data_IF_559157130330
#
_entry.id   IF_559157130330
#
_cell.length_a   1.000
_cell.length_b   1.000
_cell.length_c   1.000
_cell.angle_alpha   90.00
_cell.angle_beta   90.00
_cell.angle_gamma   90.00
#
_symmetry.space_group_name_H-M   'P 1'
#
loop_
_entity.id
_entity.type
_entity.pdbx_description
1 polymer ?
#
# COMPACT_ATOMS: atom_id res chain seq x y z
N UNK A 1 39.43 14.83 -19.08
CA UNK A 1 38.32 16.34 -18.96
C UNK A 1 37.50 16.71 -19.80
N UNK A 2 36.01 16.14 -19.15
CA UNK A 2 35.48 17.43 -19.83
C UNK A 2 33.43 16.39 -20.09
N UNK A 3 33.04 16.82 -18.76
CA UNK A 3 31.22 16.14 -18.66
C UNK A 3 30.67 16.82 -19.29
N UNK A 4 29.78 16.33 -20.57
CA UNK A 4 28.70 16.93 -21.23
C UNK A 4 27.42 16.92 -20.66
N UNK A 5 27.16 17.95 -20.01
CA UNK A 5 25.96 18.64 -19.59
C UNK A 5 25.44 19.51 -21.07
N UNK A 6 23.85 18.58 -21.49
CA UNK A 6 23.39 18.60 -22.63
C UNK A 6 21.95 19.44 -21.54
N UNK A 7 21.19 20.57 -22.41
CA UNK A 7 20.31 21.24 -21.39
C UNK A 7 18.94 20.46 -22.04
N UNK A 8 18.23 20.56 -20.72
CA UNK A 8 16.76 19.98 -20.94
C UNK A 8 16.03 21.17 -20.93
N UNK A 9 15.79 22.05 -22.52
CA UNK A 9 14.75 22.82 -22.15
C UNK A 9 14.39 23.07 -24.10
N UNK A 10 13.06 22.32 -24.52
CA UNK A 10 12.13 22.13 -25.34
C UNK A 10 11.16 21.15 -25.08
N UNK A 11 10.07 21.15 -24.16
CA UNK A 11 9.06 20.44 -23.98
C UNK A 11 7.91 21.35 -23.18
N UNK A 12 8.00 23.15 -23.11
CA UNK A 12 7.27 23.83 -22.85
C UNK A 12 6.04 24.45 -23.72
N UNK A 13 5.50 23.34 -24.77
CA UNK A 13 4.75 24.27 -25.28
C UNK A 13 3.35 22.97 -25.68
N UNK A 14 3.07 22.26 -24.59
CA UNK A 14 2.15 21.63 -24.68
C UNK A 14 0.98 22.46 -23.48
N UNK A 15 0.35 22.70 -23.99
CA UNK A 15 -0.98 24.01 -22.80
C UNK A 15 -1.64 22.36 -22.51
N UNK A 16 -1.92 22.64 -21.17
CA UNK A 16 -2.60 21.06 -20.40
C UNK A 16 -4.21 20.99 -21.25
N UNK A 17 -4.66 20.36 -21.18
CA UNK A 17 -6.49 19.69 -21.30
C UNK A 17 -6.74 20.53 -19.90
N UNK A 18 -7.74 21.79 -20.11
CA UNK A 18 -8.16 21.89 -18.80
C UNK A 18 -9.98 21.94 -18.67
N UNK A 19 -9.63 19.99 -17.97
CA UNK A 19 -11.17 19.76 -17.54
C UNK A 19 -10.83 18.59 -16.91
N UNK A 20 -9.33 18.18 -15.73
CA UNK A 20 -8.94 17.20 -15.02
C UNK A 20 -8.78 17.77 -14.04
N UNK A 21 -9.41 18.50 -13.06
CA UNK A 21 -9.09 18.92 -11.42
C UNK A 21 -8.78 17.74 -10.68
N UNK A 22 -7.54 17.84 -10.17
CA UNK A 22 -6.81 17.74 -9.29
C UNK A 22 -8.06 17.99 -8.04
N UNK A 23 -8.22 17.30 -7.24
CA UNK A 23 -9.34 17.44 -5.87
C UNK A 23 -10.59 16.60 -6.07
N UNK A 24 -11.01 15.54 -6.94
CA UNK A 24 -12.07 14.90 -6.34
C UNK A 24 -11.58 13.77 -5.88
N UNK A 25 -11.66 13.76 -4.39
CA UNK A 25 -11.75 12.23 -3.52
C UNK A 25 -13.59 11.81 -4.75
N UNK A 26 -13.72 10.25 -4.77
CA UNK A 26 -15.08 10.09 -5.06
C UNK A 26 -16.17 10.30 -4.24
N UNK A 27 -16.89 11.35 -4.49
CA UNK A 27 -18.07 11.58 -3.26
C UNK A 27 -19.30 10.50 -3.83
N UNK A 28 -18.81 9.33 -3.27
CA UNK A 28 -20.03 8.42 -3.20
C UNK A 28 -20.89 9.15 -2.34
N UNK A 29 -22.26 8.71 -3.15
CA UNK A 29 -23.26 9.32 -2.27
C UNK A 29 -23.50 8.80 -0.97
N UNK A 30 -23.93 9.60 -0.13
CA UNK A 30 -24.28 8.96 1.28
C UNK A 30 -24.93 7.84 1.36
N UNK A 31 -24.54 6.72 1.59
CA UNK A 31 -25.00 5.17 1.94
C UNK A 31 -25.63 5.34 3.36
N UNK A 32 -26.52 5.85 3.33
CA UNK A 32 -27.70 5.74 4.52
C UNK A 32 -26.77 5.18 5.87
N UNK A 33 -26.49 6.10 7.07
CA UNK A 33 -25.40 5.22 7.81
C UNK A 33 -26.03 3.89 7.89
N UNK A 34 -24.82 3.10 8.14
CA UNK A 34 -24.38 2.36 8.78
C UNK A 34 -23.48 2.98 10.05
N UNK A 35 -23.67 3.63 10.84
CA UNK A 35 -23.18 3.54 11.81
C UNK A 35 -21.88 2.82 11.69
N UNK A 36 -20.67 3.04 11.09
CA UNK A 36 -19.56 2.71 11.79
C UNK A 36 -18.75 2.81 12.54
N UNK A 37 -19.74 2.37 13.64
CA UNK A 37 -18.78 2.25 15.07
C UNK A 37 -17.66 1.63 14.44
N UNK A 38 -16.27 2.30 14.85
CA UNK A 38 -15.21 1.86 14.44
C UNK A 38 -14.98 0.27 14.98
N UNK A 39 -15.02 -0.61 13.94
CA UNK A 39 -14.36 -2.21 14.39
C UNK A 39 -13.27 -1.76 15.25
N UNK A 40 -13.21 -2.25 16.28
CA UNK A 40 -12.03 -2.54 17.19
C UNK A 40 -10.71 -2.63 16.94
N UNK A 41 -10.43 -3.45 15.87
CA UNK A 41 -9.26 -3.71 14.83
C UNK A 41 -8.98 -2.33 13.96
N UNK A 42 -9.72 -1.50 13.46
CA UNK A 42 -9.46 -0.28 13.00
C UNK A 42 -8.67 0.75 13.97
N UNK A 43 -9.13 0.24 15.29
CA UNK A 43 -8.09 1.40 16.13
C UNK A 43 -6.84 0.76 17.06
N UNK A 44 -6.32 -0.02 16.36
CA UNK A 44 -4.94 -1.39 16.62
C UNK A 44 -4.38 -1.21 15.19
N UNK A 45 -4.73 -1.49 14.25
CA UNK A 45 -4.27 -1.46 12.73
C UNK A 45 -4.50 -0.27 12.24
N UNK A 46 -3.49 0.41 11.47
CA UNK A 46 -3.63 0.76 9.85
C UNK A 46 -4.48 0.39 9.14
N UNK A 47 -4.47 -0.30 8.58
CA UNK A 47 -5.19 -1.20 7.60
C UNK A 47 -5.53 -2.64 8.24
N UNK A 48 -6.86 -3.18 6.98
CA UNK A 48 -7.36 -4.38 8.03
C UNK A 48 -7.75 -4.48 6.71
N UNK A 49 -7.33 -6.06 6.02
CA UNK A 49 -7.72 -6.59 4.19
C UNK A 49 -8.79 -7.75 5.21
N UNK A 50 -10.17 -8.02 4.65
CA UNK A 50 -11.78 -8.67 4.86
C UNK A 50 -11.51 -9.42 3.60
N UNK A 51 -11.78 -10.67 3.95
CA UNK A 51 -12.53 -11.56 3.03
C UNK A 51 -13.70 -11.16 2.48
N UNK A 52 -13.78 -11.60 1.04
CA UNK A 52 -15.50 -11.71 0.85
C UNK A 52 -16.57 -11.51 1.46
N UNK A 53 -16.70 -12.22 2.98
CA UNK A 53 -17.66 -11.92 3.88
C UNK A 53 -17.59 -11.24 5.25
N UNK A 54 -16.29 -10.04 4.69
CA UNK A 54 -16.19 -9.21 5.97
C UNK A 54 -15.32 -10.10 7.26
N UNK A 55 -14.99 -11.04 6.87
CA UNK A 55 -13.79 -11.58 8.52
C UNK A 55 -12.62 -11.19 7.80
N UNK A 56 -11.81 -10.27 9.20
CA UNK A 56 -10.44 -9.53 9.24
C UNK A 56 -9.33 -10.98 8.92
N UNK A 57 -8.70 -10.71 7.74
CA UNK A 57 -7.45 -12.20 7.58
C UNK A 57 -5.98 -11.26 7.73
N UNK A 58 -5.84 -10.43 7.18
CA UNK A 58 -4.78 -9.49 7.25
C UNK A 58 -4.71 -8.23 7.74
N UNK A 59 -3.87 -7.79 8.89
CA UNK A 59 -3.77 -6.36 8.69
C UNK A 59 -1.93 -5.65 9.04
N UNK A 60 -2.54 -4.57 8.89
CA UNK A 60 -1.00 -3.75 9.21
C UNK A 60 -1.36 -2.56 9.87
N UNK A 61 -0.11 -2.58 10.51
CA UNK A 61 0.48 -1.14 11.88
C UNK A 61 1.92 -1.41 11.79
N UNK A 62 2.30 0.15 11.99
CA UNK A 62 3.93 0.48 12.42
C UNK A 62 4.92 -0.72 11.55
N UNK A 63 5.02 -0.77 10.43
CA UNK A 63 5.90 -1.31 9.32
C UNK A 63 5.70 -2.73 9.99
N UNK A 64 4.81 -3.30 10.32
CA UNK A 64 4.44 -4.52 10.11
C UNK A 64 2.83 -5.45 10.02
N UNK A 65 2.93 -6.50 8.87
CA UNK A 65 1.83 -7.74 8.63
C UNK A 65 1.34 -8.20 9.69
N UNK A 66 0.44 -8.71 9.97
CA UNK A 66 -0.32 -9.23 10.74
C UNK A 66 -1.20 -10.22 10.42
N UNK A 67 -1.03 -11.85 10.04
CA UNK A 67 -2.41 -12.58 10.41
C UNK A 67 -3.08 -12.90 11.31
N UNK A 68 -4.35 -12.00 11.19
CA UNK A 68 -5.64 -11.69 12.20
C UNK A 68 -6.88 -13.14 12.10
N UNK A 69 -6.01 -13.72 11.20
CA UNK A 69 -7.67 -14.85 11.18
C UNK A 69 -7.62 -15.77 11.71
N UNK A 70 -6.45 -16.19 12.85
CA UNK A 70 -6.08 -16.53 13.47
C UNK A 70 -6.76 -16.22 15.08
N UNK A 71 -7.16 -17.23 16.16
CA UNK A 71 -7.46 -16.70 17.24
C UNK A 71 -6.69 -15.99 18.15
N UNK A 72 -5.08 -16.48 17.46
CA UNK A 72 -4.10 -15.32 18.32
C UNK A 72 -3.43 -14.57 16.63
N UNK A 73 -3.24 -13.16 16.97
CA UNK A 73 -2.69 -12.37 16.05
C UNK A 73 -1.50 -12.65 16.37
N UNK A 74 -0.34 -12.65 14.86
CA UNK A 74 0.98 -13.33 14.83
C UNK A 74 1.32 -12.26 13.51
N UNK A 75 2.64 -11.89 14.01
CA UNK A 75 3.43 -10.81 12.53
C UNK A 75 3.13 -11.97 11.86
N UNK A 76 3.65 -11.45 10.63
CA UNK A 76 4.05 -12.06 9.53
C UNK A 76 4.87 -11.24 8.30
N UNK A 77 5.54 -12.02 7.45
CA UNK A 77 6.72 -11.20 6.74
C UNK A 77 5.63 -10.72 5.55
N UNK A 78 6.15 -9.29 4.69
CA UNK A 78 5.56 -9.06 3.42
C UNK A 78 5.35 -9.82 2.34
N UNK A 79 6.25 -10.88 2.32
CA UNK A 79 5.74 -12.37 1.53
C UNK A 79 4.54 -13.05 2.02
N UNK A 80 4.59 -13.53 3.12
CA UNK A 80 3.25 -13.95 2.89
C UNK A 80 1.96 -13.00 2.76
N UNK A 81 2.10 -11.51 3.16
CA UNK A 81 1.00 -10.86 2.65
C UNK A 81 0.88 -10.52 1.60
N UNK A 82 1.77 -10.75 0.77
CA UNK A 82 1.68 -11.04 -1.13
C UNK A 82 1.52 -12.04 -1.15
N UNK A 83 1.30 -13.03 -0.92
CA UNK A 83 0.75 -14.19 -1.05
C UNK A 83 -0.69 -15.04 -0.73
N UNK A 84 -1.10 -13.95 0.33
CA UNK A 84 -2.32 -14.39 1.27
C UNK A 84 -3.18 -14.30 0.02
N UNK A 85 -3.53 -13.59 -0.62
CA UNK A 85 -4.64 -13.29 -1.89
C UNK A 85 -3.80 -12.28 -2.88
N UNK A 86 -4.10 -13.25 -3.94
CA UNK A 86 -3.43 -12.38 -5.30
C UNK A 86 -4.40 -11.15 -5.87
N UNK A 87 -5.37 -10.64 -5.26
CA UNK A 87 -6.21 -9.19 -5.91
C UNK A 87 -5.64 -8.67 -4.46
N UNK A 88 -4.85 -8.91 -3.79
CA UNK A 88 -4.41 -8.25 -3.00
C UNK A 88 -3.22 -7.38 -2.95
N UNK A 89 -2.52 -8.26 -3.92
CA UNK A 89 -0.91 -7.72 -3.62
C UNK A 89 -0.80 -6.74 -4.02
N UNK A 90 -1.17 -5.92 -5.20
CA UNK A 90 -1.40 -4.00 -5.49
C UNK A 90 -1.41 -3.54 -4.43
N UNK A 91 -2.66 -4.14 -3.60
CA UNK A 91 -2.99 -2.98 -2.20
C UNK A 91 -1.86 -3.22 -1.23
N UNK A 92 -1.26 -4.16 -0.86
CA UNK A 92 -0.26 -4.70 -0.03
C UNK A 92 0.96 -4.00 -0.40
N UNK A 93 1.09 -3.79 -1.70
CA UNK A 93 2.55 -3.11 -2.00
C UNK A 93 2.43 -1.48 -2.03
N UNK A 94 1.19 -0.77 -2.31
CA UNK A 94 1.11 0.71 -1.69
C UNK A 94 0.72 1.06 -0.46
N UNK A 95 0.21 -0.22 0.53
CA UNK A 95 0.31 0.13 1.86
C UNK A 95 1.76 0.27 2.29
N UNK A 96 2.79 -0.62 1.59
CA UNK A 96 4.13 -0.61 2.50
C UNK A 96 4.57 0.77 1.83
N UNK A 97 4.36 0.87 0.61
CA UNK A 97 5.00 2.19 -0.26
C UNK A 97 4.55 3.59 0.54
N UNK A 98 3.81 3.50 0.78
CA UNK A 98 2.88 4.31 2.05
C UNK A 98 3.30 4.81 3.13
N UNK A 99 3.49 3.69 3.53
CA UNK A 99 3.70 4.13 4.86
C UNK A 99 5.27 4.45 4.92
N UNK A 100 6.36 3.84 4.40
CA UNK A 100 7.53 3.82 3.87
C UNK A 100 7.78 5.71 3.76
N UNK A 101 6.87 6.03 2.69
CA UNK A 101 6.84 7.85 2.35
C UNK A 101 6.59 8.56 3.51
N UNK A 102 5.49 7.78 4.34
CA UNK A 102 5.56 8.79 5.59
C UNK A 102 6.34 8.38 7.25
N UNK A 103 7.06 7.52 6.57
CA UNK A 103 8.30 7.11 7.91
C UNK A 103 9.48 7.17 7.15
N UNK A 104 9.90 8.40 6.78
CA UNK A 104 11.23 8.35 5.56
C UNK A 104 12.50 8.09 7.01
N UNK A 105 12.40 8.64 8.04
CA UNK A 105 13.57 8.46 9.16
C UNK A 105 13.32 7.05 10.03
N UNK A 106 12.55 6.09 10.12
CA UNK A 106 12.51 5.17 10.31
C UNK A 106 13.10 4.04 10.10
N UNK A 107 14.33 3.48 10.91
CA UNK A 107 14.87 2.58 10.43
C UNK A 107 14.06 0.81 9.77
N UNK A 108 12.88 1.17 9.87
CA UNK A 108 11.81 -0.27 9.38
C UNK A 108 11.47 -0.08 8.49
N UNK A 109 11.62 1.08 7.70
CA UNK A 109 10.95 2.15 6.07
C UNK A 109 12.42 0.99 5.42
N UNK A 110 13.86 1.09 6.05
CA UNK A 110 14.83 -0.11 5.40
C UNK A 110 14.63 -1.18 5.11
N UNK A 111 14.49 -1.75 6.61
CA UNK A 111 14.02 -3.39 6.26
C UNK A 111 12.70 -3.76 5.21
N UNK A 112 11.65 -2.82 5.59
CA UNK A 112 10.65 -3.03 4.71
C UNK A 112 10.61 -2.82 3.21
N UNK A 113 11.72 -1.77 2.79
CA UNK A 113 11.73 -2.06 1.61
C UNK A 113 13.00 -3.00 0.68
N UNK A 114 13.52 -3.35 1.55
CA UNK A 114 14.41 -4.91 1.58
C UNK A 114 13.35 -6.07 1.49
N UNK A 115 12.24 -6.29 2.06
CA UNK A 115 11.60 -7.29 2.41
C UNK A 115 10.63 -6.95 1.43
N UNK A 116 10.13 -6.24 0.69
CA UNK A 116 9.08 -5.42 -0.03
C UNK A 116 10.41 -6.25 -1.73
N UNK A 117 11.26 -5.26 -1.79
CA UNK A 117 11.84 -5.97 -3.05
C UNK A 117 12.35 -7.44 -3.35
N UNK A 118 12.42 -8.35 -2.25
CA UNK A 118 12.54 -9.74 -2.27
C UNK A 118 11.31 -10.33 -2.37
N UNK A 119 10.73 -10.01 -2.03
CA UNK A 119 9.02 -10.38 -2.24
C UNK A 119 8.60 -10.77 -3.22
N UNK A 120 8.95 -8.72 -3.87
CA UNK A 120 7.79 -8.70 -5.47
C UNK A 120 8.73 -9.26 -6.44
N UNK A 121 9.89 -9.70 -6.21
CA UNK A 121 11.47 -10.18 -7.04
C UNK A 121 11.07 -12.15 -7.57
N UNK A 122 10.71 -12.63 -6.10
CA UNK A 122 10.20 -13.76 -6.24
C UNK A 122 8.96 -14.05 -6.71
N UNK A 123 8.10 -13.23 -6.44
CA UNK A 123 6.84 -13.55 -6.96
C UNK A 123 6.46 -13.16 -8.60
N UNK A 124 7.09 -11.87 -8.66
CA UNK A 124 7.99 -12.45 -10.58
C UNK A 124 8.31 -13.20 -11.13
N UNK A 125 8.95 -14.17 -10.45
CA UNK A 125 9.87 -15.34 -10.70
C UNK A 125 8.34 -16.38 -11.33
N UNK A 126 7.64 -15.94 -9.98
CA UNK A 126 6.64 -17.23 -10.19
C UNK A 126 5.42 -17.24 -10.91
N UNK A 127 5.51 -16.03 -11.99
CA UNK A 127 4.18 -16.26 -12.94
C UNK A 127 4.95 -15.87 -14.34
N UNK A 128 6.24 -16.44 -14.18
CA UNK A 128 6.84 -16.49 -15.91
C UNK A 128 7.17 -18.02 -15.97
#
# INVERSE_FOLDING_TARGET
>A
MTTGYAPVASLLTERPPEDHLINRVPQQPPARGRSHTPSPLHQQYEVVYEDGRGNPLLAFSDGQWWDIASSSPRPVSVRFALRRDPSWAGAVVQTICLWMRSHPDDERSFDLATELALAVGELARQRA
#
